data_IF_422023317994
#
_entry.id   IF_422023317994
#
_cell.length_a   1.000
_cell.length_b   1.000
_cell.length_c   1.000
_cell.angle_alpha   90.00
_cell.angle_beta   90.00
_cell.angle_gamma   90.00
#
_symmetry.space_group_name_H-M   'P 1'
#
loop_
_entity.id
_entity.type
_entity.pdbx_description
1 polymer ?
#
# COMPACT_ATOMS: atom_id res chain seq x y z
N UNK A 1 1.22 13.14 -33.27
CA UNK A 1 0.60 12.93 -34.59
C UNK A 1 1.37 13.48 -35.59
N UNK A 2 1.26 12.88 -36.50
CA UNK A 2 2.07 13.86 -38.25
C UNK A 2 1.83 14.85 -38.01
N UNK A 3 3.23 15.32 -38.61
CA UNK A 3 2.97 17.29 -38.95
C UNK A 3 3.04 17.36 -40.51
N UNK A 4 2.88 18.69 -40.88
CA UNK A 4 2.77 18.75 -42.56
C UNK A 4 4.46 19.29 -42.88
N UNK A 5 4.66 18.59 -43.82
CA UNK A 5 6.02 19.18 -44.61
C UNK A 5 6.19 20.65 -44.97
N UNK A 6 4.88 21.01 -45.14
CA UNK A 6 5.04 22.71 -45.33
C UNK A 6 4.70 23.39 -44.43
N UNK A 7 3.30 23.42 -43.70
CA UNK A 7 2.97 24.63 -42.56
C UNK A 7 3.23 24.20 -41.61
N UNK A 8 3.85 22.57 -41.47
CA UNK A 8 4.36 22.45 -39.83
C UNK A 8 2.92 22.29 -38.59
N UNK A 9 1.87 22.34 -39.47
CA UNK A 9 1.35 22.22 -38.03
C UNK A 9 0.79 20.68 -37.78
N UNK A 10 0.22 20.58 -37.00
CA UNK A 10 -0.40 18.96 -36.43
C UNK A 10 -1.59 17.97 -37.69
N UNK A 11 -1.76 17.25 -37.95
CA UNK A 11 -2.61 17.13 -39.17
C UNK A 11 -2.53 15.34 -38.27
N UNK A 12 -3.84 15.20 -38.18
CA UNK A 12 -4.63 13.68 -38.66
C UNK A 12 -3.82 12.58 -39.85
N UNK A 13 -3.85 12.17 -38.83
CA UNK A 13 -3.29 10.62 -39.93
C UNK A 13 -4.24 10.03 -41.19
N UNK A 14 -5.21 10.23 -40.76
CA UNK A 14 -6.12 10.54 -41.89
C UNK A 14 -6.02 10.98 -43.34
N UNK A 15 -5.74 12.54 -42.77
CA UNK A 15 -5.44 13.68 -44.22
C UNK A 15 -3.97 12.93 -45.02
N UNK A 16 -3.89 12.00 -45.30
CA UNK A 16 -2.56 11.69 -45.79
C UNK A 16 -2.81 12.05 -47.26
N UNK A 17 -3.71 12.53 -48.39
CA UNK A 17 -3.82 12.94 -49.51
C UNK A 17 -3.43 14.49 -49.65
N UNK A 18 -3.86 15.29 -48.91
CA UNK A 18 -4.01 17.00 -49.01
C UNK A 18 -3.97 17.13 -47.63
N UNK A 19 -3.15 18.47 -47.49
CA UNK A 19 -3.19 19.15 -46.07
C UNK A 19 -4.38 19.87 -46.01
N UNK A 20 -5.52 19.37 -44.96
CA UNK A 20 -6.64 21.21 -44.71
C UNK A 20 -6.06 22.12 -44.52
N UNK A 21 -4.99 22.38 -44.20
CA UNK A 21 -4.58 24.18 -43.84
C UNK A 21 -3.77 24.54 -44.85
N UNK A 22 -2.68 24.19 -45.82
CA UNK A 22 -2.14 24.82 -46.83
C UNK A 22 -2.37 24.12 -48.15
N UNK A 23 -2.94 22.99 -48.41
CA UNK A 23 -3.46 22.31 -49.76
C UNK A 23 -2.29 21.52 -50.31
N UNK A 24 -1.20 21.37 -49.33
CA UNK A 24 -0.32 20.47 -49.75
C UNK A 24 -0.35 19.09 -50.27
N UNK A 25 0.08 18.22 -51.24
CA UNK A 25 -0.30 17.01 -51.61
C UNK A 25 0.39 16.09 -51.27
N UNK A 26 0.29 14.95 -50.83
CA UNK A 26 1.12 13.83 -49.77
C UNK A 26 2.15 14.82 -48.48
N UNK A 27 1.44 15.59 -47.50
CA UNK A 27 1.95 16.41 -46.76
C UNK A 27 1.95 15.42 -45.38
N UNK A 28 2.13 14.13 -45.02
CA UNK A 28 2.96 13.15 -44.70
C UNK A 28 4.14 12.30 -44.76
N UNK A 29 5.81 12.64 -44.37
CA UNK A 29 6.42 11.56 -45.05
C UNK A 29 6.14 10.22 -44.82
N UNK A 30 6.07 9.10 -45.77
CA UNK A 30 5.41 7.47 -45.94
C UNK A 30 7.25 6.44 -44.90
N UNK A 31 7.96 7.34 -44.53
CA UNK A 31 9.21 6.89 -43.68
C UNK A 31 8.34 7.44 -41.84
N UNK A 32 6.96 8.06 -41.67
CA UNK A 32 6.49 7.96 -40.22
C UNK A 32 6.41 6.66 -39.96
N UNK A 33 7.65 6.51 -39.25
CA UNK A 33 7.39 5.15 -37.95
C UNK A 33 6.88 5.43 -36.76
N UNK A 34 5.81 4.69 -36.19
CA UNK A 34 5.12 5.10 -35.46
C UNK A 34 5.42 5.36 -34.31
N UNK A 35 5.59 6.64 -34.05
CA UNK A 35 6.12 7.35 -32.43
C UNK A 35 5.88 6.49 -31.51
N UNK A 36 6.74 5.92 -30.58
CA UNK A 36 6.34 5.50 -29.11
C UNK A 36 5.41 6.22 -28.37
N UNK A 37 4.42 5.92 -27.93
CA UNK A 37 3.80 6.85 -27.11
C UNK A 37 4.67 6.99 -25.28
N UNK A 38 5.02 5.89 -25.38
CA UNK A 38 6.11 6.07 -24.26
C UNK A 38 7.12 7.31 -24.35
N UNK A 39 7.22 7.43 -25.03
CA UNK A 39 8.11 9.04 -25.17
C UNK A 39 7.21 10.40 -24.94
N UNK A 40 6.01 10.29 -25.03
CA UNK A 40 5.24 11.72 -24.42
C UNK A 40 4.84 11.36 -23.39
N UNK A 41 4.83 10.10 -22.79
CA UNK A 41 4.20 10.43 -21.21
C UNK A 41 5.72 10.33 -20.28
N UNK A 42 6.06 11.71 -19.74
CA UNK A 42 7.10 11.88 -19.27
C UNK A 42 6.81 11.51 -17.82
N UNK A 43 7.19 10.11 -17.58
CA UNK A 43 7.26 9.52 -16.34
C UNK A 43 7.46 10.30 -15.12
N UNK A 44 7.81 11.55 -14.79
CA UNK A 44 7.95 12.39 -14.32
C UNK A 44 7.48 13.35 -13.92
N UNK A 45 6.48 13.51 -15.04
CA UNK A 45 5.29 14.74 -14.46
C UNK A 45 5.15 15.18 -13.35
N UNK A 46 5.64 16.52 -13.24
CA UNK A 46 6.15 16.88 -11.55
C UNK A 46 4.87 17.00 -11.04
N UNK A 47 4.69 15.92 -10.35
CA UNK A 47 3.45 15.67 -9.15
C UNK A 47 3.03 14.32 -8.21
N UNK A 48 3.40 13.08 -8.98
CA UNK A 48 3.61 12.30 -8.13
C UNK A 48 4.82 11.48 -7.62
N UNK A 49 4.52 11.93 -6.21
CA UNK A 49 5.44 11.39 -5.49
C UNK A 49 5.49 9.57 -5.69
N UNK A 50 6.45 8.94 -5.91
CA UNK A 50 6.52 7.71 -6.30
C UNK A 50 6.35 6.90 -4.77
N UNK A 51 5.11 6.11 -4.68
CA UNK A 51 4.77 5.92 -3.12
C UNK A 51 6.30 5.13 -2.40
N UNK A 52 5.91 4.96 -1.63
CA UNK A 52 7.19 4.14 -0.77
C UNK A 52 6.61 2.92 -0.51
N UNK A 53 6.74 1.81 -1.07
CA UNK A 53 6.22 0.54 -0.32
C UNK A 53 6.82 0.54 0.77
N UNK A 54 5.94 0.03 1.90
CA UNK A 54 6.54 -0.45 3.14
C UNK A 54 7.24 -1.55 3.21
N UNK A 55 8.03 -1.71 4.39
CA UNK A 55 8.59 -2.96 4.29
C UNK A 55 8.06 -4.08 5.34
N UNK A 56 7.98 -5.40 4.88
CA UNK A 56 7.59 -6.59 5.46
C UNK A 56 8.09 -7.00 6.83
N UNK A 57 9.38 -6.86 6.73
CA UNK A 57 10.07 -7.20 7.43
C UNK A 57 9.94 -6.27 9.18
N UNK A 58 9.63 -4.83 8.79
CA UNK A 58 8.88 -3.82 9.95
C UNK A 58 7.80 -4.54 10.57
N UNK A 59 6.70 -4.73 9.24
CA UNK A 59 5.66 -5.05 9.91
C UNK A 59 5.54 -6.23 10.93
N UNK A 60 6.09 -7.09 10.34
CA UNK A 60 6.34 -8.60 11.18
C UNK A 60 7.05 -8.18 12.83
N UNK A 61 8.16 -7.20 12.86
CA UNK A 61 8.56 -6.87 13.97
C UNK A 61 7.84 -6.31 15.28
N UNK A 62 6.99 -5.39 14.01
CA UNK A 62 6.03 -4.31 14.96
C UNK A 62 4.36 -5.42 15.31
N UNK A 63 4.37 -6.45 14.64
CA UNK A 63 3.53 -6.86 15.16
C UNK A 63 4.41 -8.65 16.38
N UNK A 64 5.24 -8.47 16.18
CA UNK A 64 5.32 -9.66 17.67
C UNK A 64 5.83 -8.58 18.94
N UNK A 65 6.50 -7.46 18.77
CA UNK A 65 6.66 -6.41 19.94
C UNK A 65 5.37 -5.73 20.20
N UNK A 66 5.42 -5.18 19.87
CA UNK A 66 4.05 -3.71 19.61
C UNK A 66 2.42 -4.56 19.20
N UNK A 67 2.21 -5.79 18.73
CA UNK A 67 1.39 -6.15 18.34
C UNK A 67 0.08 -5.74 18.85
N UNK A 68 0.25 -5.97 20.46
CA UNK A 68 -0.96 -5.93 21.64
C UNK A 68 -1.96 -4.45 21.42
N UNK A 69 -0.97 -3.29 20.96
CA UNK A 69 -0.87 -2.09 20.75
C UNK A 69 -1.59 -1.59 19.53
N UNK A 70 -1.92 -2.57 18.69
CA UNK A 70 -2.23 -2.17 17.41
C UNK A 70 -1.02 -1.73 16.20
N UNK A 71 0.36 -1.37 16.64
CA UNK A 71 1.26 -0.72 15.83
C UNK A 71 1.01 -1.06 14.72
N UNK A 72 0.99 -2.38 14.22
CA UNK A 72 1.17 -2.96 13.26
C UNK A 72 0.40 -2.73 12.29
N UNK A 73 -0.86 -2.40 12.33
CA UNK A 73 -2.07 -2.04 11.59
C UNK A 73 -2.21 -0.61 11.19
N UNK A 74 -1.38 0.09 12.36
CA UNK A 74 -1.24 1.60 12.05
C UNK A 74 -0.11 1.81 11.17
N UNK A 75 0.37 1.04 11.29
CA UNK A 75 2.06 1.00 9.97
C UNK A 75 1.34 0.89 8.67
N UNK A 76 0.60 -0.53 8.69
CA UNK A 76 -0.19 -0.26 7.41
C UNK A 76 -1.44 0.80 7.28
N UNK A 77 -1.74 1.51 8.00
CA UNK A 77 -2.62 2.50 7.65
C UNK A 77 -3.75 2.28 8.05
N UNK A 78 -4.52 1.08 8.32
CA UNK A 78 -5.79 0.72 8.86
C UNK A 78 -6.23 0.85 10.72
N UNK A 79 -6.04 2.28 10.75
CA UNK A 79 -6.22 2.89 11.53
C UNK A 79 -7.54 2.50 12.30
N UNK A 80 -8.84 2.00 11.78
CA UNK A 80 -10.02 1.76 12.69
C UNK A 80 -9.64 0.33 12.99
N UNK A 81 -8.50 -0.40 12.28
CA UNK A 81 -8.19 -2.15 12.57
C UNK A 81 -7.72 -1.89 14.18
N UNK A 82 -6.62 -1.02 14.32
CA UNK A 82 -5.77 -0.91 14.60
C UNK A 82 -6.17 -0.30 16.29
N UNK A 83 -7.38 0.42 16.55
CA UNK A 83 -7.64 1.22 17.84
C UNK A 83 -8.93 -0.44 18.22
N UNK A 84 -9.78 -0.73 17.03
CA UNK A 84 -10.11 -2.30 17.59
C UNK A 84 -9.34 -3.13 18.23
N UNK A 85 -8.23 -3.41 18.16
CA UNK A 85 -7.35 -4.38 18.33
C UNK A 85 -6.54 -3.66 19.78
N UNK A 86 -6.14 -2.56 19.95
CA UNK A 86 -5.83 -2.09 20.99
C UNK A 86 -7.16 -1.82 22.48
N UNK A 87 -8.56 -1.60 21.59
CA UNK A 87 -9.41 -1.73 22.98
C UNK A 87 -9.84 -3.29 23.05
N UNK A 88 -9.91 -4.03 22.08
CA UNK A 88 -10.14 -5.74 22.14
C UNK A 88 -8.84 -6.57 22.97
N UNK A 89 -7.77 -5.92 23.12
CA UNK A 89 -6.66 -6.22 24.02
C UNK A 89 -6.72 -5.74 25.62
N UNK A 90 -7.02 -4.39 25.92
CA UNK A 90 -7.54 -3.68 27.05
C UNK A 90 -8.24 -5.22 27.69
N UNK A 91 -9.26 -4.90 27.22
CA UNK A 91 -10.25 -5.80 27.43
C UNK A 91 -10.34 -7.10 28.15
N UNK A 92 -9.32 -8.05 26.88
CA UNK A 92 -9.11 -9.18 27.60
C UNK A 92 -8.14 -9.43 28.35
N UNK A 93 -7.36 -8.47 28.75
CA UNK A 93 -6.29 -8.61 29.67
C UNK A 93 -7.05 -7.99 31.07
N UNK A 94 -7.47 -6.77 31.36
CA UNK A 94 -8.28 -6.42 32.32
C UNK A 94 -9.81 -7.02 32.58
N UNK A 95 -10.48 -7.62 32.14
CA UNK A 95 -11.59 -8.39 32.22
C UNK A 95 -10.89 -9.88 32.61
N UNK A 96 -9.63 -10.50 31.91
CA UNK A 96 -9.50 -12.09 32.28
C UNK A 96 -8.85 -11.99 33.88
N UNK A 97 -7.81 -10.41 33.61
CA UNK A 97 -7.02 -10.10 34.95
C UNK A 97 -8.03 -10.43 35.93
N UNK A 98 -9.04 -9.33 36.18
CA UNK A 98 -9.91 -9.01 37.02
C UNK A 98 -10.38 -10.76 37.32
N UNK A 99 -10.98 -11.28 36.89
CA UNK A 99 -11.69 -12.65 36.83
C UNK A 99 -10.92 -13.45 37.54
N UNK A 100 -9.54 -13.68 37.17
CA UNK A 100 -8.38 -14.05 38.10
C UNK A 100 -8.14 -13.40 39.04
N UNK A 101 -8.43 -12.37 39.70
CA UNK A 101 -8.27 -11.65 40.99
C UNK A 101 -9.02 -11.52 41.90
N UNK A 102 -10.05 -12.01 41.38
CA UNK A 102 -11.21 -11.76 42.23
C UNK A 102 -11.77 -13.04 42.67
N UNK A 103 -11.51 -13.86 41.63
CA UNK A 103 -11.74 -15.20 42.19
C UNK A 103 -10.68 -16.31 42.91
N UNK A 104 -9.51 -15.42 43.85
CA UNK A 104 -8.52 -15.56 44.27
C UNK A 104 -7.78 -17.03 43.65
N UNK A 105 -8.06 -17.30 42.25
CA UNK A 105 -7.35 -18.46 41.71
C UNK A 105 -5.35 -17.83 42.12
N UNK A 106 -5.33 -16.72 41.42
CA UNK A 106 -3.81 -15.97 41.51
C UNK A 106 -4.06 -14.89 42.62
N UNK A 107 -3.88 -14.31 43.70
CA UNK A 107 -4.29 -13.26 44.58
C UNK A 107 -3.40 -12.21 44.62
N UNK A 108 -2.18 -11.98 43.00
CA UNK A 108 -1.05 -11.39 43.44
C UNK A 108 -1.35 -10.53 41.78
N UNK A 109 -0.85 -9.89 41.82
CA UNK A 109 -0.40 -8.95 40.34
C UNK A 109 -0.23 -9.78 39.53
N UNK A 110 0.75 -11.31 39.16
CA UNK A 110 0.31 -11.76 38.72
C UNK A 110 -0.93 -12.14 37.76
N UNK A 111 -2.00 -12.26 38.40
CA UNK A 111 -3.40 -12.56 37.69
C UNK A 111 -3.34 -11.75 36.33
N UNK A 112 -2.99 -10.16 36.27
CA UNK A 112 -2.91 -9.61 35.00
C UNK A 112 -1.72 -9.96 34.11
N UNK A 113 -0.52 -10.59 34.50
CA UNK A 113 0.48 -10.76 33.45
C UNK A 113 0.74 -11.86 33.13
N UNK A 114 -0.67 -12.73 32.94
CA UNK A 114 -0.87 -14.19 32.83
C UNK A 114 -1.49 -13.69 31.49
N UNK A 115 -2.92 -13.12 31.44
CA UNK A 115 -3.33 -13.21 30.45
C UNK A 115 -2.63 -11.98 29.18
N UNK A 116 -2.45 -11.18 30.13
CA UNK A 116 -1.13 -10.27 28.94
C UNK A 116 0.28 -11.18 28.17
N UNK A 117 0.63 -12.04 29.04
CA UNK A 117 1.77 -13.32 28.61
C UNK A 117 1.11 -13.63 27.14
N UNK A 118 -0.42 -14.28 27.48
CA UNK A 118 -1.36 -15.30 26.26
C UNK A 118 -1.34 -14.14 24.86
N UNK A 119 -2.11 -13.05 25.64
CA UNK A 119 -2.34 -12.62 24.21
C UNK A 119 -0.99 -12.13 23.36
N UNK A 120 0.56 -11.45 24.50
CA UNK A 120 1.36 -11.85 23.63
C UNK A 120 2.40 -12.41 22.72
N UNK A 121 1.85 -14.13 23.30
CA UNK A 121 2.42 -15.30 22.63
C UNK A 121 1.13 -15.44 21.09
N UNK A 122 0.07 -15.13 21.19
CA UNK A 122 -0.88 -15.07 20.16
C UNK A 122 -0.79 -13.86 19.01
N UNK A 123 -0.26 -12.98 19.23
CA UNK A 123 0.75 -11.82 18.38
C UNK A 123 1.90 -12.72 17.74
N UNK A 124 2.84 -12.94 18.44
CA UNK A 124 4.01 -13.68 18.20
C UNK A 124 3.67 -15.12 17.07
N UNK A 125 2.41 -15.76 17.44
CA UNK A 125 2.43 -16.83 16.45
C UNK A 125 2.06 -15.95 15.09
N UNK A 126 1.10 -14.75 15.27
CA UNK A 126 0.46 -14.05 13.99
C UNK A 126 1.43 -14.06 13.45
N UNK A 127 2.73 -13.29 14.08
CA UNK A 127 3.75 -12.63 13.24
C UNK A 127 4.96 -13.29 12.56
N UNK A 128 4.53 -14.87 12.87
CA UNK A 128 5.22 -15.85 12.12
C UNK A 128 4.34 -16.33 11.10
N UNK A 129 2.98 -16.18 11.04
CA UNK A 129 2.21 -16.32 10.02
C UNK A 129 2.35 -15.36 9.14
N UNK A 130 2.56 -14.35 9.41
CA UNK A 130 2.48 -13.24 8.46
C UNK A 130 3.67 -13.36 7.55
N UNK A 131 4.80 -13.20 8.49
CA UNK A 131 6.31 -14.33 7.80
C UNK A 131 6.07 -14.35 6.88
N UNK A 132 5.05 -15.22 6.68
CA UNK A 132 5.13 -16.38 5.68
C UNK A 132 4.27 -15.82 4.39
N UNK A 133 3.71 -15.22 4.54
CA UNK A 133 2.41 -14.51 3.69
C UNK A 133 3.52 -13.61 2.83
N UNK A 134 3.97 -13.51 1.93
CA UNK A 134 4.23 -12.41 0.92
C UNK A 134 3.30 -11.79 0.16
N UNK A 135 2.03 -11.87 0.22
CA UNK A 135 0.77 -11.49 -0.46
C UNK A 135 0.17 -10.37 0.37
N UNK A 136 0.63 -9.28 1.52
CA UNK A 136 0.42 -8.72 1.79
C UNK A 136 0.10 -7.26 1.44
N UNK A 137 -0.97 -6.71 1.35
CA UNK A 137 -0.99 -5.29 1.11
C UNK A 137 -1.53 -4.18 2.03
N UNK A 138 -0.81 -3.08 1.35
CA UNK A 138 -1.35 -1.98 2.17
C UNK A 138 -2.66 -1.38 1.84
N UNK A 139 -3.40 -0.43 3.19
CA UNK A 139 -4.47 0.30 2.74
C UNK A 139 -4.32 1.26 1.37
N UNK A 140 -3.23 1.14 1.03
CA UNK A 140 -3.50 1.93 -0.28
C UNK A 140 -3.30 0.75 -1.60
N UNK A 141 -3.27 -0.33 -1.41
CA UNK A 141 -3.30 -1.65 -2.36
C UNK A 141 -2.36 -2.13 -2.53
N UNK A 142 -0.87 -1.16 -2.27
CA UNK A 142 0.52 -1.86 -2.93
C UNK A 142 1.05 -3.10 -1.53
N UNK A 143 1.63 -3.85 -2.25
CA UNK A 143 2.52 -5.33 -1.66
C UNK A 143 3.43 -4.39 -0.68
N UNK A 144 3.61 -5.37 0.15
CA UNK A 144 5.24 -4.88 1.14
C UNK A 144 5.88 -5.77 0.76
N UNK A 145 7.14 -4.73 1.26
CA UNK A 145 9.12 -5.66 0.18
C UNK A 145 9.67 -6.10 1.15
#
# INVERSE_FOLDING_TARGET
>A
MPYCKNCHREISKFDTDICPFCGEKNPIDPSYETMDITKHIDPLAKGYGLYKSKSHKTLVWLCALLGYFGVHDFYIGFVKRAIYELVSTLVIVAGAGSIFFFTKLIPNALAFVIPFAVVWLVYVIVAIYLSKNDSLKDNNGEFLR
#
